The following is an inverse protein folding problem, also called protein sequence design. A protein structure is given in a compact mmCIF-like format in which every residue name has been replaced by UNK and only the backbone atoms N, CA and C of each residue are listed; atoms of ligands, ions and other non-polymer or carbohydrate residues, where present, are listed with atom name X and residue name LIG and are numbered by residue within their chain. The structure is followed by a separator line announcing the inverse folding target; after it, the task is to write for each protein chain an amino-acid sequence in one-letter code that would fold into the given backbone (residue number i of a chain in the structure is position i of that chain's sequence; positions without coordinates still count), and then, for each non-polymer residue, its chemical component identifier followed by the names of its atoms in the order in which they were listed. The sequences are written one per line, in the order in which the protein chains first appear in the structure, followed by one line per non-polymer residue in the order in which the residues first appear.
data_IF_660617805824
#
_entry.id   IF_660617805824
#
_cell.length_a   1.000
_cell.length_b   1.000
_cell.length_c   1.000
_cell.angle_alpha   90.00
_cell.angle_beta   90.00
_cell.angle_gamma   90.00
#
_symmetry.space_group_name_H-M   'P 1'
#
loop_
_entity.id
_entity.type
_entity.pdbx_description
1 polymer ?
#
# COMPACT_ATOMS: atom_id res chain seq x y z
N UNK A 1 7.63 13.86 5.60
CA UNK A 1 7.11 15.04 5.18
C UNK A 1 5.58 15.15 6.14
N UNK A 2 5.63 16.06 6.86
CA UNK A 2 4.36 16.51 7.84
C UNK A 2 3.03 15.86 7.41
N UNK A 3 2.70 15.49 6.57
CA UNK A 3 1.59 14.23 6.27
C UNK A 3 1.66 13.18 5.69
N UNK A 4 2.82 12.24 6.12
CA UNK A 4 3.10 10.74 6.31
C UNK A 4 2.17 10.39 7.45
N UNK A 5 1.67 8.81 6.62
CA UNK A 5 1.01 8.68 7.63
C UNK A 5 1.88 7.01 8.71
N UNK A 6 1.44 7.35 9.73
CA UNK A 6 2.78 6.44 10.48
C UNK A 6 1.99 5.19 11.05
N UNK A 7 3.33 4.13 10.52
CA UNK A 7 3.15 2.80 9.89
C UNK A 7 3.70 1.82 10.94
N UNK A 8 3.16 1.07 12.10
CA UNK A 8 3.70 0.26 12.90
C UNK A 8 3.99 -1.14 11.94
N UNK A 9 5.21 -1.42 11.65
CA UNK A 9 5.46 -2.89 10.36
C UNK A 9 4.83 -3.94 11.35
N UNK A 10 5.14 -4.10 12.17
CA UNK A 10 4.85 -5.16 13.15
C UNK A 10 3.48 -5.73 13.20
N UNK A 11 2.32 -4.63 12.99
CA UNK A 11 1.50 -4.61 13.51
C UNK A 11 0.38 -4.78 12.09
N UNK A 12 1.02 -4.65 11.07
CA UNK A 12 0.06 -4.77 9.80
C UNK A 12 0.02 -5.96 9.18
N UNK A 13 -1.64 -5.85 9.51
CA UNK A 13 -2.26 -7.54 8.96
C UNK A 13 -3.38 -6.69 8.00
N UNK A 14 -3.43 -8.00 7.57
CA UNK A 14 -5.41 -8.33 6.69
C UNK A 14 -6.15 -8.20 8.30
N UNK A 15 -7.77 -7.32 8.06
CA UNK A 15 -8.42 -7.64 8.89
C UNK A 15 -9.38 -8.79 8.10
N UNK A 16 -10.61 -9.30 8.70
CA UNK A 16 -11.31 -9.86 8.09
C UNK A 16 -12.11 -9.63 6.39
N UNK A 17 -12.31 -9.95 5.39
CA UNK A 17 -13.17 -9.63 4.58
C UNK A 17 -11.90 -8.94 3.25
N UNK A 18 -10.52 -9.24 3.33
CA UNK A 18 -9.32 -8.53 2.58
C UNK A 18 -9.84 -9.82 1.27
N UNK A 19 -9.48 -9.26 0.21
CA UNK A 19 -8.91 -9.90 -1.24
C UNK A 19 -7.38 -9.65 -0.99
N UNK A 20 -6.88 -10.81 -1.11
CA UNK A 20 -5.36 -10.87 -0.63
C UNK A 20 -5.07 -11.70 -2.10
N UNK A 21 -4.00 -10.94 -2.86
CA UNK A 21 -3.54 -11.27 -4.21
C UNK A 21 -1.66 -12.08 -3.83
N UNK A 22 -1.52 -12.73 -4.45
CA UNK A 22 0.19 -13.19 -4.48
C UNK A 22 0.80 -12.39 -5.22
N UNK A 23 2.19 -12.44 -5.14
CA UNK A 23 3.23 -11.06 -5.79
C UNK A 23 4.61 -11.80 -5.82
N UNK A 24 5.41 -11.09 -6.15
CA UNK A 24 6.83 -10.65 -5.90
C UNK A 24 7.27 -9.78 -5.70
N UNK A 25 8.55 -9.63 -4.80
CA UNK A 25 9.10 -8.61 -4.32
C UNK A 25 10.11 -7.94 -5.47
N UNK A 26 9.90 -6.90 -6.12
CA UNK A 26 10.82 -6.59 -7.33
C UNK A 26 12.26 -5.84 -6.71
N UNK A 27 11.83 -5.07 -5.20
CA UNK A 27 12.74 -4.50 -4.55
C UNK A 27 12.90 -5.39 -2.68
N UNK A 28 13.74 -4.41 -2.41
CA UNK A 28 13.13 -5.06 -0.27
C UNK A 28 12.06 -3.69 -0.29
N UNK A 29 11.24 -4.53 0.45
CA UNK A 29 9.88 -4.18 0.81
C UNK A 29 9.83 -4.25 2.44
N UNK A 30 8.80 -3.17 2.93
CA UNK A 30 8.60 -3.37 4.35
C UNK A 30 6.96 -3.55 4.20
N UNK A 31 6.58 -4.44 5.42
CA UNK A 31 5.18 -4.45 5.54
C UNK A 31 4.34 -3.04 5.81
N UNK A 32 3.49 -2.63 5.17
CA UNK A 32 2.40 -2.04 5.38
C UNK A 32 3.05 -0.71 3.98
N UNK A 33 4.22 -0.88 3.28
CA UNK A 33 4.58 -0.91 2.30
C UNK A 33 3.12 -0.35 0.84
N UNK A 34 2.75 0.93 0.95
CA UNK A 34 1.75 0.42 -0.99
C UNK A 34 2.75 0.78 -1.88
N UNK A 35 1.95 -0.10 -2.61
CA UNK A 35 3.18 -1.05 -4.32
C UNK A 35 2.37 -0.89 -5.14
N UNK A 36 3.14 -1.36 -6.02
CA UNK A 36 2.41 -0.91 -7.56
C UNK A 36 3.00 -2.69 -8.14
N UNK A 37 2.57 -2.31 -9.77
CA UNK A 37 3.21 -3.76 -10.36
C UNK A 37 4.14 -3.10 -11.59
N UNK A 38 5.23 -3.43 -11.09
CA UNK A 38 6.66 -3.28 -11.82
C UNK A 38 7.41 -3.98 -12.72
N UNK A 39 6.70 -5.21 -12.96
CA UNK A 39 6.67 -6.01 -14.41
C UNK A 39 5.79 -7.46 -13.81
N UNK A 40 6.58 -8.54 -14.91
CA UNK A 40 5.47 -9.80 -14.41
C UNK A 40 7.16 -10.98 -14.49
N UNK A 41 6.67 -11.55 -13.84
CA UNK A 41 7.70 -13.15 -13.50
C UNK A 41 7.15 -14.52 -13.86
N UNK A 42 6.84 -14.81 -14.64
CA UNK A 42 6.25 -16.37 -14.73
C UNK A 42 4.98 -16.29 -14.82
N UNK A 43 4.46 -16.58 -13.89
CA UNK A 43 2.78 -16.77 -12.92
C UNK A 43 2.25 -15.26 -12.23
N UNK A 44 3.02 -14.80 -11.44
CA UNK A 44 3.09 -13.63 -10.69
C UNK A 44 3.13 -12.11 -11.25
N UNK A 45 2.84 -11.29 -10.14
CA UNK A 45 3.36 -9.63 -10.77
C UNK A 45 4.24 -9.26 -9.93
N UNK A 46 5.37 -9.06 -10.43
CA UNK A 46 6.65 -8.31 -10.02
C UNK A 46 6.07 -7.15 -9.21
N UNK A 47 6.29 -6.69 -7.84
CA UNK A 47 5.57 -5.40 -6.73
C UNK A 47 6.58 -4.97 -6.78
N UNK A 48 6.49 -3.85 -6.83
CA UNK A 48 7.96 -2.31 -6.36
C UNK A 48 6.76 -1.36 -5.73
N UNK A 49 7.67 -0.41 -4.42
CA UNK A 49 7.00 0.50 -3.76
C UNK A 49 6.48 1.52 -4.38
N UNK A 50 5.26 1.79 -4.51
CA UNK A 50 4.63 2.69 -5.19
C UNK A 50 5.16 4.17 -4.56
N UNK A 51 4.99 5.03 -6.28
CA UNK A 51 6.12 6.46 -5.71
C UNK A 51 5.03 7.62 -5.63
N UNK A 52 4.39 8.04 -5.28
CA UNK A 52 3.57 9.83 -5.67
C UNK A 52 4.33 10.85 -6.62
N UNK A 53 5.44 10.73 -7.10
CA UNK A 53 6.37 11.73 -7.52
C UNK A 53 6.24 11.43 -9.26
N UNK A 54 5.49 10.10 -9.84
CA UNK A 54 5.79 9.89 -11.37
C UNK A 54 4.56 8.88 -11.72
N UNK A 55 4.16 9.24 -12.39
CA UNK A 55 2.36 8.67 -13.08
C UNK A 55 2.64 6.96 -12.98
N UNK A 56 3.70 7.10 -13.59
CA UNK A 56 4.48 5.35 -14.03
C UNK A 56 4.16 4.57 -12.55
N UNK A 57 4.20 5.37 -11.07
CA UNK A 57 4.99 4.43 -10.24
C UNK A 57 3.66 5.03 -9.34
N UNK A 58 2.63 5.58 -9.16
CA UNK A 58 1.42 5.94 -8.65
C UNK A 58 0.47 5.23 -9.00
N UNK A 59 0.25 4.51 -9.42
CA UNK A 59 -0.99 3.69 -10.13
C UNK A 59 -0.92 2.32 -8.95
N UNK A 60 -1.25 2.35 -7.72
CA UNK A 60 -1.38 1.44 -6.71
C UNK A 60 -1.95 0.28 -6.87
N UNK A 61 -1.71 -1.08 -6.82
CA UNK A 61 -2.02 -2.08 -6.44
C UNK A 61 -2.57 -2.59 -5.01
N UNK A 62 -2.10 -1.91 -4.31
CA UNK A 62 -2.66 -2.42 -2.99
C UNK A 62 -1.18 -1.91 -1.65
N UNK A 63 -1.65 -2.90 -0.59
CA UNK A 63 -0.42 -2.89 0.62
C UNK A 63 -0.36 -4.22 0.84
N UNK A 64 1.54 -4.06 0.54
CA UNK A 64 2.21 -5.54 1.03
C UNK A 64 1.97 -5.69 3.05
N UNK A 65 1.45 -6.58 2.93
CA UNK A 65 1.27 -7.51 4.10
C UNK A 65 1.93 -8.97 4.67
N UNK A 66 1.99 -8.60 5.83
CA UNK A 66 2.36 -10.18 6.63
C UNK A 66 1.87 -11.31 5.93
N UNK A 67 2.18 -12.11 4.60
CA UNK A 67 2.00 -13.64 4.30
C UNK A 67 1.81 -14.71 5.34
N UNK A 68 1.51 -15.58 5.58
CA UNK A 68 1.45 -16.85 6.47
C UNK A 68 2.87 -17.07 6.66
N UNK A 69 3.63 -16.27 6.67
CA UNK A 69 5.62 -16.79 7.06
C UNK A 69 5.70 -15.77 7.52
N UNK A 70 5.07 -14.63 8.66
CA UNK A 70 5.30 -14.08 9.34
C UNK A 70 6.82 -13.11 9.10
N UNK A 71 7.40 -13.17 8.16
CA UNK A 71 8.24 -12.36 7.76
C UNK A 71 8.02 -10.65 8.47
N UNK A 72 9.12 -9.81 9.21
CA UNK A 72 8.95 -8.65 9.42
C UNK A 72 9.67 -7.65 8.33
N UNK A 73 10.44 -8.31 7.46
CA UNK A 73 11.28 -7.55 6.09
C UNK A 73 10.65 -8.83 5.04
N UNK A 74 11.19 -8.06 3.45
CA UNK A 74 10.63 -8.68 2.56
C UNK A 74 12.06 -8.54 1.84
N UNK A 75 12.34 -9.24 1.20
CA UNK A 75 13.45 -9.42 0.33
C UNK A 75 12.94 -9.27 -1.23
N UNK A 76 14.22 -8.95 -2.08
CA UNK A 76 14.05 -8.86 -3.59
C UNK A 76 13.75 -10.24 -3.60
N UNK A 77 13.01 -10.65 -4.39
CA UNK A 77 12.94 -11.82 -5.16
C UNK A 77 11.48 -12.61 -4.22
N UNK A 78 11.55 -12.30 -3.13
CA UNK A 78 10.50 -13.37 -2.33
C UNK A 78 9.10 -13.05 -2.59
N UNK A 79 8.36 -13.95 -2.48
CA UNK A 79 6.94 -13.71 -2.64
C UNK A 79 6.18 -13.40 -1.37
N UNK A 80 5.31 -12.93 -1.68
CA UNK A 80 4.58 -11.79 -0.59
C UNK A 80 2.99 -11.73 -1.09
N UNK A 81 2.06 -11.81 0.08
CA UNK A 81 0.75 -11.12 0.13
C UNK A 81 0.65 -9.94 -0.04
N UNK A 82 -0.37 -9.31 -1.00
CA UNK A 82 -0.58 -7.97 -1.25
C UNK A 82 -2.75 -7.69 -1.19
N UNK A 83 -2.35 -7.19 0.07
CA UNK A 83 -3.87 -6.72 -0.01
C UNK A 83 -4.34 -5.72 -1.03
N UNK A 84 -5.13 -5.87 -2.28
CA UNK A 84 -5.62 -5.39 -3.05
C UNK A 84 -6.74 -5.32 -2.94
N UNK A 85 -7.69 -5.71 -2.04
CA UNK A 85 -9.12 -4.53 -1.44
C UNK A 85 -9.41 -5.20 -0.12
N UNK A 86 -10.05 -4.41 1.09
CA UNK A 86 -10.39 -4.73 2.06
C UNK A 86 -9.34 -3.83 3.40
N UNK A 87 -9.73 -4.54 4.88
CA UNK A 87 -9.51 -3.26 5.73
C UNK A 87 -8.10 -3.73 5.99
N UNK A 88 -6.86 -2.75 6.28
CA UNK A 88 -5.60 -3.25 6.55
C UNK A 88 -5.38 -2.19 7.76
N UNK A 89 -5.19 -2.83 9.08
CA UNK A 89 -4.19 -2.50 10.50
C UNK A 89 -3.04 -2.24 10.10
N UNK A 90 -2.43 -1.52 11.45
CA UNK A 90 -0.93 -1.51 11.64
C UNK A 90 -0.82 0.25 11.72
N UNK A 91 -1.63 1.01 11.53
CA UNK A 91 -1.60 2.65 10.95
C UNK A 91 -2.05 3.30 12.32
N UNK A 92 -1.56 4.53 12.13
CA UNK A 92 -1.84 5.39 13.49
C UNK A 92 -1.89 6.92 13.00
N UNK A 93 -2.74 7.50 13.61
CA UNK A 93 -3.40 8.92 13.63
C UNK A 93 -3.68 9.33 12.37
N UNK A 94 -4.94 9.13 12.13
CA UNK A 94 -5.55 9.21 10.78
C UNK A 94 -6.83 9.83 11.00
N UNK A 95 -7.20 10.33 10.45
CA UNK A 95 -8.96 10.90 10.45
C UNK A 95 -9.55 9.86 9.87
N UNK A 96 -10.85 9.27 10.38
CA UNK A 96 -11.52 8.73 9.44
C UNK A 96 -12.63 9.10 8.39
N UNK A 97 -12.71 8.61 7.47
CA UNK A 97 -12.89 9.22 6.16
C UNK A 97 -12.54 9.67 5.31
N UNK A 98 -11.11 10.11 5.70
CA UNK A 98 -9.82 10.70 4.81
C UNK A 98 -9.33 9.76 3.67
N UNK A 99 -9.47 10.22 2.55
CA UNK A 99 -8.78 9.52 1.65
C UNK A 99 -6.82 9.09 1.99
N UNK A 100 -6.51 8.03 1.63
CA UNK A 100 -5.44 7.99 1.87
C UNK A 100 -4.59 7.58 0.46
N UNK A 101 -3.53 8.53 -0.02
CA UNK A 101 -3.09 8.73 -0.60
C UNK A 101 -1.42 7.95 -0.89
N UNK A 102 -0.95 8.12 -2.05
CA UNK A 102 0.56 7.46 -1.95
C UNK A 102 1.43 8.65 -2.17
N UNK A 103 2.29 8.70 -0.77
CA UNK A 103 3.32 9.69 -0.71
C UNK A 103 4.74 9.74 -1.93
N UNK A 104 4.77 11.04 -2.02
CA UNK A 104 6.24 11.24 -2.63
C UNK A 104 7.35 10.76 -2.12
N UNK A 105 7.33 10.23 -1.27
CA UNK A 105 8.28 8.85 -0.75
C UNK A 105 7.85 7.63 -0.38
N UNK A 106 8.79 6.72 -1.83
CA UNK A 106 8.49 5.59 -1.98
C UNK A 106 8.18 4.73 -0.89
N UNK A 107 6.73 3.54 -0.77
CA UNK A 107 5.99 2.56 -0.49
C UNK A 107 5.25 3.68 0.49
N UNK A 108 5.42 4.98 0.99
CA UNK A 108 4.54 5.57 2.26
C UNK A 108 3.31 6.16 1.70
N UNK A 109 2.75 6.18 2.78
CA UNK A 109 1.14 6.40 2.92
C UNK A 109 1.05 7.69 2.98
N UNK A 110 0.08 9.07 2.73
CA UNK A 110 0.05 10.13 3.17
C UNK A 110 -1.69 10.52 3.22
N UNK A 111 -1.82 11.32 4.12
CA UNK A 111 -3.19 12.40 4.55
C UNK A 111 -3.50 12.97 3.15
N UNK A 112 -2.10 13.61 2.66
CA UNK A 112 -2.32 14.74 1.32
C UNK A 112 -2.05 14.07 0.42
N UNK A 113 -2.28 14.79 -0.94
CA UNK A 113 -2.08 13.99 -2.21
C UNK A 113 -0.26 13.79 -2.64
N UNK A 114 0.57 13.43 -3.36
CA UNK A 114 1.37 13.75 -3.46
C UNK A 114 1.19 14.49 -4.89
N UNK A 115 2.70 14.35 -5.71
CA UNK A 115 3.05 14.93 -6.95
C UNK A 115 2.35 14.66 -7.94
N UNK A 116 1.44 13.49 -7.45
CA UNK A 116 0.68 12.47 -8.50
C UNK A 116 -0.57 12.04 -7.93
N UNK A 117 -2.06 11.79 -8.40
CA UNK A 117 -2.82 11.58 -7.48
C UNK A 117 -2.67 9.70 -7.84
N UNK A 118 -2.22 9.44 -6.79
CA UNK A 118 -2.51 7.76 -6.58
C UNK A 118 -3.30 7.66 -5.06
N UNK A 119 -4.98 7.17 -5.56
CA UNK A 119 -5.12 6.73 -3.96
C UNK A 119 -5.06 4.99 -3.98
N UNK A 120 -5.05 4.93 -2.63
CA UNK A 120 -4.68 3.64 -2.03
C UNK A 120 -6.05 3.04 -1.57
N UNK A 121 -7.17 4.45 -1.23
CA UNK A 121 -7.99 4.02 -0.10
C UNK A 121 -8.64 4.76 0.51
N UNK A 122 -9.37 4.69 1.79
CA UNK A 122 -9.49 5.98 2.68
C UNK A 122 -9.39 5.25 4.21
N UNK A 123 -9.17 5.97 5.32
CA UNK A 123 -9.22 5.36 6.73
C UNK A 123 -10.85 4.99 6.77
N UNK A 124 -10.71 4.01 7.21
CA UNK A 124 -12.24 3.16 7.92
C UNK A 124 -12.22 3.92 9.97
N UNK A 125 -11.01 3.69 9.97
CA UNK A 125 -10.43 3.77 11.88
C UNK A 125 -9.45 4.84 11.62
N UNK A 126 -9.44 5.32 12.94
CA UNK A 126 -7.95 5.76 12.91
C UNK A 126 -6.71 4.68 12.95
N UNK A 127 -6.52 3.68 12.62
CA UNK A 127 -5.48 2.82 12.57
C UNK A 127 -5.45 1.57 11.60
N UNK A 128 -6.96 1.84 10.84
CA UNK A 128 -7.31 0.76 9.83
C UNK A 128 -7.48 1.58 8.64
N UNK A 129 -6.79 0.83 7.47
CA UNK A 129 -6.77 1.93 6.02
C UNK A 129 -7.84 0.49 5.05
N UNK A 130 -8.94 0.90 4.47
CA UNK A 130 -9.44 0.61 4.01
C UNK A 130 -8.92 0.61 2.50
N UNK A 131 -8.57 -0.52 1.84
CA UNK A 131 -7.89 -0.81 0.99
C UNK A 131 -8.63 -0.57 -0.27
N UNK A 132 -8.95 0.41 -1.29
CA UNK A 132 -9.37 0.57 -2.62
C UNK A 132 -8.50 0.97 -3.61
N UNK A 133 -7.54 1.00 -4.08
CA UNK A 133 -6.88 1.71 -5.25
C UNK A 133 -7.73 1.50 -6.27
N UNK A 134 -7.90 2.66 -7.12
CA UNK A 134 -8.42 2.90 -7.81
C UNK A 134 -8.44 4.96 -7.92
N UNK A 135 -9.10 5.00 -9.69
CA UNK A 135 -8.46 6.10 -10.14
C UNK A 135 -9.60 7.08 -9.37
N UNK A 136 -8.89 7.97 -8.50
CA UNK A 136 -10.03 8.96 -8.32
C UNK A 136 -10.16 10.30 -9.08
N UNK A 137 -10.81 9.92 -9.94
CA UNK A 137 -11.16 11.86 -11.20
C UNK A 137 -11.95 12.72 -9.85
N UNK A 138 -11.01 13.55 -9.84
CA UNK A 138 -11.46 14.73 -8.72
C UNK A 138 -12.39 15.76 -9.95
N UNK A 139 -13.60 15.45 -10.38
CA UNK A 139 -13.83 16.64 -11.18
C UNK A 139 -14.01 17.85 -10.29
N UNK A 140 -13.45 18.87 -10.69
CA UNK A 140 -13.66 19.85 -10.52
C UNK A 140 -14.69 20.55 -10.15
#
# INVERSE_FOLDING_TARGET
MANEVTVTTTDVRPLNDCVVARAVAGEALALGDAVYVSSYSGNLPVVSKADGSAVATANVMGIAVAGALANTTIASGEVLDVVTSGPVTGYASMTSGNTIWVSDTAGRLSTVVGTKSGVVGFALTPATVMVRPGLFTVSS
#
